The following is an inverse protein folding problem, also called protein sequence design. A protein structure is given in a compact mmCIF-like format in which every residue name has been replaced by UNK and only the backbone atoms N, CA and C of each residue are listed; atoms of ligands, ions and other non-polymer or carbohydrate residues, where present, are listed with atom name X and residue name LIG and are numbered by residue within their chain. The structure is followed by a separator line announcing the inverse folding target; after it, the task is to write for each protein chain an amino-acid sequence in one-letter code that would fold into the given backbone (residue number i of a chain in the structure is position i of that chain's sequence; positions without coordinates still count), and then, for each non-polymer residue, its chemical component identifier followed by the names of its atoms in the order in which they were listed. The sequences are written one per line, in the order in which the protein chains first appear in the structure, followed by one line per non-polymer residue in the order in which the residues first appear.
data_IF_982033170325
#
_entry.id   IF_982033170325
#
_cell.length_a   1.000
_cell.length_b   1.000
_cell.length_c   1.000
_cell.angle_alpha   90.00
_cell.angle_beta   90.00
_cell.angle_gamma   90.00
#
_symmetry.space_group_name_H-M   'P 1'
#
loop_
_entity.id
_entity.type
_entity.pdbx_description
1 polymer ?
#
# COMPACT_ATOMS: atom_id res chain seq x y z
N UNK A 1 -21.17 2.00 31.51
CA UNK A 1 -21.31 2.48 30.26
C UNK A 1 -20.18 3.89 30.37
N UNK A 2 -19.76 4.07 29.12
CA UNK A 2 -18.70 5.35 28.79
C UNK A 2 -19.52 6.35 28.41
N UNK A 3 -18.90 7.25 27.78
CA UNK A 3 -19.67 8.54 26.94
C UNK A 3 -19.42 7.65 25.27
N UNK A 4 -20.93 7.49 24.59
CA UNK A 4 -20.92 7.25 23.16
C UNK A 4 -21.64 6.12 23.21
N UNK A 5 -21.75 6.13 22.22
CA UNK A 5 -22.45 4.82 21.50
C UNK A 5 -21.75 3.69 21.10
N UNK A 6 -22.21 2.70 21.36
CA UNK A 6 -21.69 1.18 20.59
C UNK A 6 -22.71 0.83 19.37
N UNK A 7 -22.41 -0.08 18.60
CA UNK A 7 -22.42 -0.81 17.47
C UNK A 7 -23.07 -2.52 18.60
N UNK A 8 -24.43 -2.65 18.53
CA UNK A 8 -25.00 -3.66 19.42
C UNK A 8 -24.72 -5.17 18.73
N UNK A 9 -24.35 -6.02 19.60
CA UNK A 9 -23.99 -7.21 18.50
C UNK A 9 -25.00 -7.70 18.15
N UNK A 10 -26.64 -8.14 18.22
CA UNK A 10 -27.63 -8.78 17.45
C UNK A 10 -27.72 -7.96 16.11
N UNK A 11 -27.55 -6.50 15.83
CA UNK A 11 -27.97 -6.40 13.95
C UNK A 11 -26.54 -6.82 13.60
N UNK A 12 -25.29 -6.75 13.99
CA UNK A 12 -23.96 -6.96 13.35
C UNK A 12 -23.90 -8.45 12.62
N UNK A 13 -24.25 -9.35 13.93
CA UNK A 13 -23.91 -10.59 14.06
C UNK A 13 -25.25 -11.45 12.99
N UNK A 14 -26.24 -10.74 12.83
CA UNK A 14 -27.14 -11.36 11.59
C UNK A 14 -26.96 -10.87 10.05
N UNK A 15 -26.47 -9.53 10.19
CA UNK A 15 -25.92 -8.91 9.06
C UNK A 15 -24.54 -10.13 8.49
N UNK A 16 -23.82 -10.82 9.36
CA UNK A 16 -22.58 -11.66 9.12
C UNK A 16 -23.29 -12.68 8.62
N UNK A 17 -24.17 -13.40 9.84
CA UNK A 17 -24.90 -14.79 9.65
C UNK A 17 -25.69 -14.73 7.85
N UNK A 18 -25.77 -13.97 7.40
CA UNK A 18 -26.83 -13.62 6.27
C UNK A 18 -26.00 -13.97 4.96
N UNK A 19 -24.16 -13.49 5.30
CA UNK A 19 -23.90 -13.47 4.45
C UNK A 19 -22.81 -15.25 4.26
N UNK A 20 -23.76 -15.80 2.50
CA UNK A 20 -23.32 -17.19 2.63
C UNK A 20 -21.91 -17.41 2.42
N UNK A 21 -20.86 -16.48 2.01
CA UNK A 21 -19.56 -16.91 2.09
C UNK A 21 -18.96 -15.59 2.54
N UNK A 22 -18.95 -15.42 3.73
CA UNK A 22 -18.12 -14.30 4.22
C UNK A 22 -16.30 -14.15 3.85
N UNK A 23 -16.12 -14.97 3.68
CA UNK A 23 -14.80 -15.54 3.46
C UNK A 23 -13.30 -14.40 4.59
N UNK A 24 -12.62 -13.89 4.49
CA UNK A 24 -11.56 -13.43 5.42
C UNK A 24 -12.50 -12.12 6.04
N UNK A 25 -12.89 -11.64 7.30
CA UNK A 25 -13.51 -10.78 7.97
C UNK A 25 -12.82 -9.59 8.44
N UNK A 26 -12.73 -8.33 7.97
CA UNK A 26 -11.58 -7.57 8.29
C UNK A 26 -12.64 -6.61 9.27
N UNK A 27 -12.22 -5.75 10.08
CA UNK A 27 -12.28 -4.95 10.81
C UNK A 27 -11.63 -3.82 10.87
N UNK A 28 -12.05 -2.32 10.27
CA UNK A 28 -11.69 -1.48 10.24
C UNK A 28 -10.86 -0.85 11.64
N UNK A 29 -10.05 -0.85 12.07
CA UNK A 29 -9.84 -0.60 13.81
C UNK A 29 -8.32 0.08 14.09
N UNK A 30 -8.43 1.52 14.38
CA UNK A 30 -6.84 2.07 15.18
C UNK A 30 -6.17 0.64 15.69
N UNK A 31 -6.59 -0.16 16.03
CA UNK A 31 -5.38 -1.24 16.85
C UNK A 31 -5.34 -2.21 16.49
N UNK A 32 -6.23 -2.44 14.93
CA UNK A 32 -5.12 -2.94 13.90
C UNK A 32 -3.98 -2.82 13.47
N UNK A 33 -3.88 -4.10 13.02
CA UNK A 33 -1.92 -4.41 12.08
C UNK A 33 -2.41 -2.82 11.08
N UNK A 34 -0.97 -2.09 10.85
CA UNK A 34 -1.12 -1.21 9.53
C UNK A 34 -1.11 -1.89 8.56
N UNK A 35 -1.63 -1.12 7.87
CA UNK A 35 -1.88 -1.35 5.74
C UNK A 35 -0.61 -1.24 5.13
N UNK A 36 0.04 -2.22 4.86
CA UNK A 36 1.32 -2.05 3.75
C UNK A 36 0.81 -3.00 2.63
N UNK A 37 1.88 -2.21 2.03
CA UNK A 37 1.70 -3.39 0.37
C UNK A 37 1.75 -4.73 0.25
N UNK A 38 2.78 -5.53 1.66
CA UNK A 38 2.75 -6.69 1.56
C UNK A 38 1.62 -7.53 2.13
N UNK A 39 1.22 -6.58 2.96
CA UNK A 39 -0.20 -7.11 3.74
C UNK A 39 -1.21 -6.94 2.49
N UNK A 40 -1.21 -5.89 1.39
CA UNK A 40 -2.67 -6.33 0.49
C UNK A 40 -2.17 -7.23 -0.25
N UNK A 41 -0.87 -7.74 -0.77
CA UNK A 41 -0.50 -8.86 -1.53
C UNK A 41 -0.97 -9.83 -0.83
N UNK A 42 -1.15 -10.04 0.53
CA UNK A 42 -1.75 -11.67 1.14
C UNK A 42 -3.22 -11.02 1.03
N UNK A 43 -3.54 -10.28 1.39
CA UNK A 43 -5.36 -10.02 1.28
C UNK A 43 -5.75 -10.44 -0.17
N UNK A 44 -5.11 -9.50 -1.30
CA UNK A 44 -5.78 -10.22 -2.61
C UNK A 44 -5.70 -11.37 -3.04
N UNK A 45 -4.76 -12.37 -2.52
CA UNK A 45 -4.95 -13.70 -2.83
C UNK A 45 -6.21 -14.52 -1.87
N UNK A 46 -6.97 -13.36 -1.19
CA UNK A 46 -8.21 -14.24 -0.54
C UNK A 46 -9.29 -14.16 -1.62
N UNK A 47 -10.19 -15.28 -1.73
CA UNK A 47 -11.30 -15.11 -2.77
C UNK A 47 -12.70 -14.43 -2.39
N UNK A 48 -13.08 -14.38 -1.24
CA UNK A 48 -13.97 -13.78 -0.38
C UNK A 48 -13.37 -12.56 0.75
N UNK A 49 -13.65 -11.31 0.67
CA UNK A 49 -13.15 -10.24 2.03
C UNK A 49 -14.73 -10.00 2.26
N UNK A 50 -14.74 -9.80 3.29
CA UNK A 50 -15.75 -8.87 3.98
C UNK A 50 -15.10 -7.80 4.76
N UNK A 51 -15.68 -6.64 4.67
CA UNK A 51 -15.08 -5.65 5.65
C UNK A 51 -16.19 -4.90 6.81
N UNK A 52 -16.22 -4.94 7.70
CA UNK A 52 -16.73 -4.53 8.81
C UNK A 52 -16.46 -3.03 8.86
N UNK A 53 -16.98 -1.80 8.42
CA UNK A 53 -17.26 -0.65 8.68
C UNK A 53 -17.81 -0.30 9.76
N UNK A 54 -16.58 0.08 10.97
CA UNK A 54 -17.01 0.49 12.73
C UNK A 54 -17.47 1.98 12.44
N UNK A 55 -18.15 2.60 13.36
CA UNK A 55 -18.89 3.97 13.67
C UNK A 55 -19.17 4.04 14.73
N UNK A 56 -18.92 4.96 15.18
CA UNK A 56 -19.24 5.78 16.59
C UNK A 56 -17.99 5.62 17.55
N UNK A 57 -18.03 4.87 19.02
CA UNK A 57 -17.23 4.68 19.67
C UNK A 57 -16.92 3.21 19.27
N UNK A 58 -16.97 2.18 18.46
CA UNK A 58 -16.41 1.13 18.01
C UNK A 58 -18.25 -0.31 17.87
N UNK A 59 -17.55 -1.11 17.95
CA UNK A 59 -18.77 -2.56 17.71
C UNK A 59 -18.08 -3.17 19.20
N UNK A 60 -19.49 -3.82 19.42
CA UNK A 60 -19.13 -5.04 20.67
C UNK A 60 -17.99 -6.17 20.53
N UNK A 61 -16.96 -6.06 21.70
CA UNK A 61 -16.25 -6.39 21.47
C UNK A 61 -16.41 -8.60 21.16
N UNK A 62 -17.68 -8.78 21.65
CA UNK A 62 -18.27 -10.40 21.13
C UNK A 62 -18.63 -10.18 20.08
N UNK A 63 -18.27 -9.31 19.14
CA UNK A 63 -18.52 -9.78 17.64
C UNK A 63 -17.22 -9.68 17.12
N UNK A 64 -15.89 -8.90 17.81
CA UNK A 64 -14.96 -9.04 17.28
C UNK A 64 -13.98 -10.26 16.89
N UNK A 65 -14.37 -11.08 18.75
CA UNK A 65 -14.22 -12.19 19.20
C UNK A 65 -14.68 -13.24 18.36
N UNK A 66 -16.11 -13.35 18.04
CA UNK A 66 -16.62 -14.40 17.20
C UNK A 66 -16.44 -14.43 15.64
N UNK A 67 -16.43 -13.30 15.01
CA UNK A 67 -16.28 -12.99 13.57
C UNK A 67 -15.09 -12.58 13.19
N UNK A 68 -14.39 -11.36 13.30
CA UNK A 68 -13.19 -10.72 12.97
C UNK A 68 -12.13 -11.83 13.08
N UNK A 69 -11.46 -12.24 11.64
CA UNK A 69 -10.43 -12.39 11.22
C UNK A 69 -8.97 -11.90 11.76
N UNK A 70 -9.60 -10.99 11.09
CA UNK A 70 -8.18 -9.54 11.29
C UNK A 70 -8.83 -7.90 11.76
N UNK A 71 -8.15 -7.22 12.50
CA UNK A 71 -8.12 -5.49 12.63
C UNK A 71 -7.15 -5.31 11.60
N UNK A 72 -7.49 -4.16 10.89
CA UNK A 72 -6.55 -3.24 10.27
C UNK A 72 -6.47 -1.81 10.00
N UNK A 73 -5.31 -1.24 10.56
CA UNK A 73 -4.93 0.47 10.57
C UNK A 73 -4.83 0.95 9.54
N UNK A 74 -5.28 2.26 9.16
CA UNK A 74 -4.36 2.65 8.14
C UNK A 74 -3.68 3.88 8.46
N UNK A 75 -3.56 3.95 9.91
CA UNK A 75 -1.97 4.95 10.08
C UNK A 75 -2.51 5.18 11.98
N UNK A 76 -2.46 6.09 12.20
CA UNK A 76 -1.88 6.28 13.91
C UNK A 76 -3.07 7.77 13.77
N UNK A 77 -3.68 7.59 13.46
CA UNK A 77 -4.86 9.02 13.48
C UNK A 77 -6.18 8.07 13.46
N UNK A 78 -7.10 8.62 14.27
CA UNK A 78 -8.87 8.74 14.46
C UNK A 78 -9.84 9.11 13.65
N UNK A 79 -10.31 8.81 12.52
CA UNK A 79 -11.50 9.16 11.51
C UNK A 79 -12.79 8.73 12.63
N UNK A 80 -13.91 9.60 11.83
CA UNK A 80 -15.64 9.30 12.39
C UNK A 80 -15.75 8.31 12.32
N UNK A 81 -15.46 7.24 10.91
CA UNK A 81 -15.81 5.80 10.98
C UNK A 81 -14.88 4.93 10.39
N UNK A 82 -15.24 3.92 9.55
CA UNK A 82 -14.77 2.86 9.27
C UNK A 82 -14.97 2.73 7.61
N UNK A 83 -15.50 4.05 7.18
CA UNK A 83 -15.85 3.85 5.67
C UNK A 83 -14.57 3.97 4.64
N UNK A 84 -14.24 5.28 5.16
CA UNK A 84 -13.30 5.68 4.36
C UNK A 84 -11.99 4.77 4.48
N UNK A 85 -11.50 4.34 5.51
CA UNK A 85 -10.67 3.15 6.01
C UNK A 85 -10.93 1.83 5.24
N UNK A 86 -12.43 1.11 5.03
CA UNK A 86 -12.91 0.64 4.31
C UNK A 86 -12.39 0.34 2.39
N UNK A 87 -12.95 1.73 2.15
CA UNK A 87 -12.29 2.14 0.86
C UNK A 87 -11.14 2.42 0.58
N UNK A 88 -10.33 2.18 1.54
CA UNK A 88 -8.52 2.66 1.01
C UNK A 88 -8.49 0.94 0.96
N UNK A 89 -8.57 0.39 2.06
CA UNK A 89 -8.05 -1.21 1.85
C UNK A 89 -8.87 -1.87 0.41
N UNK A 90 -10.00 -1.66 0.00
CA UNK A 90 -10.83 -1.97 -0.88
C UNK A 90 -10.03 -1.60 -2.08
N UNK A 91 -9.87 -0.22 -2.64
CA UNK A 91 -9.04 0.21 -3.53
C UNK A 91 -7.54 -0.27 -3.52
N UNK A 92 -6.91 -0.35 -2.55
CA UNK A 92 -5.27 -1.03 -2.47
C UNK A 92 -5.39 -2.54 -2.91
N UNK A 93 -6.71 -3.13 -2.79
CA UNK A 93 -6.41 -4.60 -3.22
C UNK A 93 -6.73 -4.78 -4.59
N UNK A 94 -7.83 -3.75 -5.01
CA UNK A 94 -8.42 -3.90 -6.14
C UNK A 94 -7.21 -3.41 -7.25
N UNK A 95 -6.66 -2.78 -6.80
CA UNK A 95 -5.32 -2.56 -7.91
C UNK A 95 -4.37 -3.66 -7.94
N UNK A 96 -4.43 -4.80 -7.32
CA UNK A 96 -3.55 -5.74 -7.83
C UNK A 96 -4.60 -7.00 -7.85
N UNK A 97 -6.06 -6.92 -7.89
CA UNK A 97 -6.36 -7.97 -9.27
C UNK A 97 -5.99 -7.39 -10.92
N UNK A 98 -5.46 -8.88 -10.95
CA UNK A 98 -5.67 -8.79 -12.71
C UNK A 98 -6.56 -8.41 -13.66
N UNK A 99 -6.05 -7.64 -14.67
CA UNK A 99 -7.05 -7.01 -15.45
C UNK A 99 -8.13 -5.67 -14.86
N UNK A 100 -8.01 -5.16 -13.41
CA UNK A 100 -8.55 -4.17 -12.82
C UNK A 100 -8.29 -3.13 -13.26
N UNK A 101 -6.71 -2.98 -13.24
CA UNK A 101 -6.12 -1.76 -14.17
C UNK A 101 -5.23 -2.30 -15.28
N UNK A 102 -5.81 -1.52 -16.28
CA UNK A 102 -5.26 -2.13 -17.80
C UNK A 102 -4.17 -2.12 -18.61
N UNK A 103 -3.44 -2.45 -17.87
CA UNK A 103 -1.52 -2.74 -17.82
C UNK A 103 -1.14 -3.44 -16.77
N UNK A 104 -1.29 -4.76 -16.69
CA UNK A 104 -0.37 -5.32 -15.72
C UNK A 104 1.10 -4.70 -14.87
N UNK A 105 1.66 -4.24 -15.84
CA UNK A 105 3.07 -3.60 -15.89
C UNK A 105 2.73 -2.28 -14.66
N UNK A 106 1.49 -1.99 -14.47
CA UNK A 106 1.25 -0.74 -14.00
C UNK A 106 1.39 -0.82 -12.11
N UNK A 107 1.29 -1.42 -12.01
CA UNK A 107 1.34 -1.94 -10.04
C UNK A 107 2.54 -2.37 -9.79
N UNK A 108 3.81 -3.13 -10.62
CA UNK A 108 4.74 -3.81 -10.31
C UNK A 108 5.76 -3.03 -10.14
N UNK A 109 5.50 -1.86 -10.93
CA UNK A 109 6.64 -0.40 -10.54
C UNK A 109 6.36 0.47 -9.81
N UNK A 110 4.97 0.67 -9.41
CA UNK A 110 4.63 1.63 -8.02
C UNK A 110 5.59 1.31 -6.83
N UNK A 111 5.88 2.33 -6.22
CA UNK A 111 5.92 2.23 -5.13
C UNK A 111 5.73 0.84 -3.88
N UNK A 112 7.13 0.90 -2.91
CA UNK A 112 6.19 -0.65 -2.25
C UNK A 112 6.05 -2.22 -2.81
N UNK A 113 6.19 -2.02 -3.93
CA UNK A 113 5.58 -3.08 -4.54
C UNK A 113 6.94 -4.25 -4.40
N UNK A 114 8.20 -3.68 -4.63
CA UNK A 114 9.20 -4.51 -4.38
C UNK A 114 9.68 -3.84 -3.61
N UNK A 115 9.34 -3.09 -2.60
CA UNK A 115 9.73 -2.99 -1.25
C UNK A 115 10.87 -1.36 -1.07
N UNK A 116 10.72 -0.65 -2.84
CA UNK A 116 11.37 0.40 -3.01
C UNK A 116 11.01 1.80 -3.25
N UNK A 117 10.23 2.87 -3.15
CA UNK A 117 9.73 4.04 -3.77
C UNK A 117 10.04 3.72 -5.33
N UNK A 118 9.23 4.34 -5.99
CA UNK A 118 8.91 4.65 -7.66
C UNK A 118 10.22 5.78 -7.68
N UNK A 119 10.65 5.54 -9.41
CA UNK A 119 11.64 6.96 -9.57
C UNK A 119 10.65 7.96 -10.15
N UNK A 120 11.61 8.99 -10.31
CA UNK A 120 10.67 10.41 -10.81
C UNK A 120 10.05 10.24 -12.21
N UNK A 121 9.19 10.89 -12.08
CA UNK A 121 8.36 10.74 -13.65
C UNK A 121 8.77 12.11 -14.31
N UNK A 122 8.60 12.29 -15.62
CA UNK A 122 8.42 13.02 -16.44
C UNK A 122 7.54 13.00 -17.50
N UNK A 123 7.09 14.13 -17.85
CA UNK A 123 6.00 14.67 -19.19
C UNK A 123 6.39 15.31 -20.00
N UNK A 124 5.90 15.60 -21.18
CA UNK A 124 6.05 16.71 -21.86
C UNK A 124 5.77 18.33 -21.18
N UNK A 125 6.31 19.34 -21.70
CA UNK A 125 7.45 19.30 -22.43
C UNK A 125 8.56 18.88 -21.81
N UNK A 126 9.68 18.87 -22.86
CA UNK A 126 10.74 18.64 -22.14
C UNK A 126 12.00 19.11 -21.41
N UNK A 127 11.48 20.65 -21.85
CA UNK A 127 11.62 21.80 -20.97
C UNK A 127 10.82 22.48 -20.35
N UNK A 128 10.80 22.94 -19.07
CA UNK A 128 9.81 23.54 -18.52
C UNK A 128 10.52 24.75 -17.63
N UNK A 129 10.46 25.81 -17.85
CA UNK A 129 10.90 27.14 -17.07
C UNK A 129 12.58 26.16 -16.70
N UNK A 130 13.12 26.18 -17.71
CA UNK A 130 14.89 25.99 -17.77
C UNK A 130 14.97 24.69 -17.08
N UNK A 131 14.09 23.77 -16.54
CA UNK A 131 14.16 22.01 -16.31
C UNK A 131 13.88 21.40 -17.26
N UNK A 132 15.14 20.70 -17.87
CA UNK A 132 15.12 19.58 -18.53
C UNK A 132 14.98 18.29 -17.98
N UNK A 133 14.01 17.48 -19.13
CA UNK A 133 13.92 16.01 -18.89
C UNK A 133 15.36 15.36 -19.07
N UNK A 134 15.67 14.99 -18.34
CA UNK A 134 16.98 13.67 -18.57
C UNK A 134 17.09 13.21 -19.48
N UNK A 135 18.22 13.54 -19.98
CA UNK A 135 18.41 12.96 -21.72
C UNK A 135 18.27 11.56 -21.65
N UNK A 136 18.85 10.81 -21.15
CA UNK A 136 18.68 9.57 -21.08
C UNK A 136 17.29 8.79 -21.38
N UNK A 137 16.27 9.67 -21.00
CA UNK A 137 14.78 8.95 -21.16
C UNK A 137 14.28 9.72 -22.40
N UNK A 138 15.12 10.33 -23.09
CA UNK A 138 14.72 10.69 -24.48
C UNK A 138 15.55 9.96 -25.65
N UNK A 139 16.55 8.88 -24.97
CA UNK A 139 17.39 8.56 -26.43
C UNK A 139 16.46 7.27 -26.58
N UNK A 140 15.33 6.97 -26.10
CA UNK A 140 14.78 5.69 -26.68
C UNK A 140 15.65 3.89 -26.38
N UNK A 141 16.54 4.33 -25.47
CA UNK A 141 17.09 2.66 -24.96
C UNK A 141 16.76 2.26 -24.15
N UNK A 142 15.90 1.30 -24.19
CA UNK A 142 14.93 0.75 -23.01
C UNK A 142 16.03 0.50 -22.15
N UNK A 143 16.66 -0.49 -21.63
CA UNK A 143 18.06 -0.95 -21.03
C UNK A 143 18.63 0.24 -20.23
N UNK A 144 18.80 1.06 -21.00
CA UNK A 144 19.56 2.18 -20.26
C UNK A 144 18.63 2.98 -19.63
N UNK A 145 17.26 3.41 -19.66
CA UNK A 145 15.94 3.66 -19.49
C UNK A 145 15.80 3.17 -18.03
N UNK A 146 15.61 2.11 -18.09
CA UNK A 146 15.74 0.85 -16.55
C UNK A 146 16.34 1.30 -15.78
N UNK A 147 17.85 0.84 -15.67
CA UNK A 147 18.95 1.10 -15.20
C UNK A 147 18.99 2.45 -14.40
N UNK A 148 18.28 3.18 -15.29
CA UNK A 148 18.43 4.67 -14.80
C UNK A 148 16.96 4.91 -13.45
N UNK A 149 16.21 4.48 -13.87
CA UNK A 149 15.05 4.31 -13.14
C UNK A 149 15.14 3.21 -11.86
N UNK A 150 15.89 2.30 -11.91
CA UNK A 150 16.40 1.97 -10.64
C UNK A 150 17.45 2.31 -10.22
N UNK A 151 17.93 3.25 -10.56
CA UNK A 151 19.33 3.97 -9.40
C UNK A 151 18.51 4.86 -9.10
N UNK A 152 17.96 6.01 -9.90
CA UNK A 152 16.57 6.93 -9.30
C UNK A 152 15.88 6.38 -7.75
N UNK A 153 15.12 4.89 -8.23
CA UNK A 153 14.31 4.47 -7.13
C UNK A 153 14.74 4.24 -6.07
N UNK A 154 16.32 3.38 -6.13
CA UNK A 154 17.08 3.13 -4.74
C UNK A 154 17.55 4.62 -4.17
N UNK A 155 17.54 5.14 -4.85
CA UNK A 155 18.54 6.69 -4.82
C UNK A 155 17.52 7.64 -3.48
N UNK A 156 16.50 7.50 -4.11
CA UNK A 156 14.93 8.49 -3.64
C UNK A 156 14.84 7.72 -2.61
N UNK A 157 14.45 5.86 -2.29
CA UNK A 157 14.30 5.35 -1.17
C UNK A 157 15.42 5.86 0.04
N UNK A 158 16.51 5.68 -0.57
CA UNK A 158 17.55 5.86 0.82
C UNK A 158 17.60 7.47 1.11
N UNK A 159 16.84 7.70 0.40
CA UNK A 159 17.16 9.34 0.95
C UNK A 159 15.86 9.89 1.69
N UNK A 160 14.59 9.49 1.07
CA UNK A 160 13.43 9.80 1.97
C UNK A 160 13.14 8.68 2.68
N UNK A 161 13.19 7.10 2.72
CA UNK A 161 12.67 6.25 3.35
C UNK A 161 13.95 5.22 3.62
N UNK A 162 14.96 5.57 4.54
CA UNK A 162 15.92 4.92 4.56
C UNK A 162 15.64 3.53 5.27
N UNK A 163 14.35 3.69 6.13
CA UNK A 163 14.02 2.00 7.25
C UNK A 163 13.74 0.86 5.84
N UNK A 164 13.56 1.18 4.52
CA UNK A 164 12.91 0.37 3.45
C UNK A 164 13.96 -0.25 3.30
N UNK A 165 15.35 0.54 2.77
CA UNK A 165 16.90 0.29 2.20
C UNK A 165 16.88 -1.31 3.30
N UNK A 166 16.56 -1.05 4.36
CA UNK A 166 17.29 -1.94 5.75
C UNK A 166 16.36 -3.07 5.88
N UNK A 167 15.83 -2.99 5.47
CA UNK A 167 14.33 -3.79 5.63
C UNK A 167 14.11 -4.74 3.93
N UNK A 168 15.25 -3.91 3.09
CA UNK A 168 15.17 -5.17 1.15
C UNK A 168 15.90 -6.00 1.42
N UNK A 169 15.87 -6.68 0.69
CA UNK A 169 16.98 -8.09 0.02
C UNK A 169 17.22 -7.63 -1.38
N UNK A 170 18.64 -7.26 -1.57
CA UNK A 170 18.79 -6.32 -2.47
C UNK A 170 19.29 -7.71 -3.35
N UNK A 171 19.45 -7.61 -4.99
CA UNK A 171 20.27 -8.52 -5.75
C UNK A 171 21.77 -7.92 -5.78
N UNK A 172 22.20 -8.75 -5.72
CA UNK A 172 23.89 -8.16 -6.27
C UNK A 172 23.94 -6.83 -7.36
N UNK A 173 23.38 -6.85 -8.04
CA UNK A 173 23.35 -5.90 -9.11
C UNK A 173 22.63 -4.37 -8.23
N UNK A 174 21.69 -4.60 -7.92
CA UNK A 174 20.99 -3.56 -7.46
C UNK A 174 22.20 -2.92 -5.55
N UNK A 175 22.53 -3.91 -4.87
CA UNK A 175 23.68 -3.77 -3.60
C UNK A 175 24.97 -2.75 -4.59
N UNK A 176 25.14 -3.39 -5.71
CA UNK A 176 26.36 -2.50 -6.55
C UNK A 176 25.65 -0.77 -6.80
N UNK A 177 24.62 -0.72 -7.71
CA UNK A 177 24.53 0.32 -6.99
C UNK A 177 23.81 1.33 -6.36
N UNK A 178 23.58 0.92 -5.49
CA UNK A 178 23.49 1.33 -3.79
C UNK A 178 24.71 1.46 -3.26
N UNK A 179 25.60 0.91 -3.38
CA UNK A 179 26.88 1.62 -2.51
C UNK A 179 27.35 2.31 -3.77
N UNK A 180 27.39 2.35 -5.14
CA UNK A 180 27.82 3.63 -6.39
C UNK A 180 27.22 5.06 -5.78
N UNK A 181 25.93 5.36 -5.33
CA UNK A 181 24.45 6.35 -4.74
C UNK A 181 25.53 6.67 -3.20
N UNK A 182 25.59 5.68 -2.44
CA UNK A 182 26.19 5.89 -0.92
C UNK A 182 27.47 6.53 -1.67
N UNK A 183 28.69 6.01 -2.08
CA UNK A 183 29.77 7.06 -2.43
C UNK A 183 29.24 8.06 -3.23
N UNK A 184 28.48 8.59 -4.21
CA UNK A 184 28.15 9.93 -4.84
C UNK A 184 28.08 10.78 -3.98
N UNK A 185 27.17 10.66 -3.03
CA UNK A 185 26.35 11.41 -1.78
C UNK A 185 27.51 11.90 -0.67
N UNK A 186 28.33 11.28 -0.49
CA UNK A 186 29.77 11.24 0.46
C UNK A 186 30.19 12.88 -0.20
N UNK A 187 30.12 12.98 -1.16
CA UNK A 187 31.04 14.14 -2.21
C UNK A 187 30.43 15.47 -2.21
#
# INVERSE_FOLDING_TARGET
GGAGMLLKPEPLSRALEDIKNRGKVIFTSPQGLTLNQNLVKDLVREEQITIIAGHYEGIDERVIDKYVDMEISIGDFVLTGGELPSMVIADAIARLIPDVLGNAESYTNDSFYDGLLDCPHYTRPAEYEGDKVPDILLSGHHKNIEKWRKKESIKRTLLRRPDLIEKKEFTKEELKILNEIREELKK
#
